data_IF_856927226308
#
_entry.id   IF_856927226308
#
_cell.length_a   1.000
_cell.length_b   1.000
_cell.length_c   1.000
_cell.angle_alpha   90.00
_cell.angle_beta   90.00
_cell.angle_gamma   90.00
#
_symmetry.space_group_name_H-M   'P 1'
#
loop_
_entity.id
_entity.type
_entity.pdbx_description
1 polymer ?
#
# COMPACT_ATOMS: atom_id res chain seq x y z
N UNK A 1 28.88 -0.09 10.95
CA UNK A 1 28.45 -1.30 10.95
C UNK A 1 28.46 -1.61 9.01
N UNK A 2 28.57 -1.32 8.65
CA UNK A 2 28.12 -1.26 7.04
C UNK A 2 29.54 -1.91 6.78
N UNK A 3 30.73 -1.64 7.22
CA UNK A 3 31.98 -1.84 6.71
C UNK A 3 31.86 -3.66 7.53
N UNK A 4 31.79 -3.84 8.53
CA UNK A 4 31.46 -4.82 9.16
C UNK A 4 31.05 -6.00 8.41
N UNK A 5 29.53 -5.61 7.71
CA UNK A 5 29.08 -6.45 7.50
C UNK A 5 28.52 -6.36 5.90
N UNK A 6 30.09 -6.34 4.83
CA UNK A 6 29.53 -5.81 3.09
C UNK A 6 29.17 -6.51 2.40
N UNK A 7 28.16 -7.72 2.79
CA UNK A 7 27.23 -8.74 1.76
C UNK A 7 26.06 -8.35 2.65
N UNK A 8 25.87 -7.66 3.52
CA UNK A 8 24.37 -8.02 4.30
C UNK A 8 23.25 -7.14 3.07
N UNK A 9 22.65 -7.85 2.49
CA UNK A 9 21.75 -7.37 1.64
C UNK A 9 19.81 -7.55 1.79
N UNK A 10 19.67 -8.03 2.52
CA UNK A 10 18.87 -8.36 3.95
C UNK A 10 18.91 -7.90 5.13
N UNK A 11 17.93 -7.14 5.78
CA UNK A 11 17.94 -6.44 7.25
C UNK A 11 16.51 -6.33 7.93
N UNK A 12 16.35 -7.30 9.51
CA UNK A 12 15.66 -7.02 9.77
C UNK A 12 15.29 -6.08 10.94
N UNK A 13 14.79 -5.69 11.46
CA UNK A 13 14.89 -5.17 12.80
C UNK A 13 12.87 -5.38 13.36
N UNK A 14 12.73 -5.75 14.95
CA UNK A 14 12.10 -6.01 15.51
C UNK A 14 12.36 -4.77 16.76
N UNK A 15 11.31 -3.92 17.15
CA UNK A 15 11.84 -3.20 18.04
C UNK A 15 10.70 -1.97 18.37
N UNK A 16 10.77 -1.71 19.87
CA UNK A 16 10.24 -0.32 19.58
C UNK A 16 10.65 1.17 19.29
N UNK A 17 11.79 1.56 19.14
CA UNK A 17 12.29 2.76 18.97
C UNK A 17 13.48 2.13 17.79
N UNK A 18 13.29 2.82 16.90
CA UNK A 18 14.50 2.08 15.89
C UNK A 18 14.83 3.27 15.09
N UNK A 19 16.06 3.96 15.70
CA UNK A 19 16.54 5.07 14.75
C UNK A 19 17.12 4.53 13.48
N UNK A 20 16.64 4.92 12.34
CA UNK A 20 16.83 4.34 11.15
C UNK A 20 18.22 5.02 9.93
N UNK A 21 19.01 6.19 10.83
CA UNK A 21 20.10 6.75 10.47
C UNK A 21 21.04 5.56 10.16
N UNK A 22 21.08 4.39 11.32
CA UNK A 22 22.18 3.45 10.63
C UNK A 22 21.97 2.83 9.41
N UNK A 23 21.13 2.89 8.81
CA UNK A 23 20.94 2.52 7.42
C UNK A 23 21.95 3.29 6.30
N UNK A 24 22.18 4.16 6.33
CA UNK A 24 23.49 5.18 5.78
C UNK A 24 24.50 4.44 5.45
N UNK A 25 24.82 3.30 6.78
CA UNK A 25 26.21 2.46 6.74
C UNK A 25 25.80 1.34 5.44
N UNK A 26 24.89 1.27 4.97
CA UNK A 26 24.31 -0.28 4.03
C UNK A 26 23.88 0.97 2.49
N UNK A 27 24.34 1.66 2.33
CA UNK A 27 23.63 2.74 1.20
C UNK A 27 23.61 1.98 -0.24
N UNK A 28 24.78 0.94 -0.22
CA UNK A 28 24.94 0.16 -2.07
C UNK A 28 24.85 -1.49 -2.02
N UNK A 29 24.60 -1.87 -0.66
CA UNK A 29 24.17 -3.71 -0.16
C UNK A 29 22.75 -3.63 0.01
N UNK A 30 22.40 -2.83 0.85
CA UNK A 30 21.14 -3.36 1.23
C UNK A 30 19.83 -3.27 0.08
N UNK A 31 19.09 -4.58 0.39
CA UNK A 31 17.94 -4.49 -0.62
C UNK A 31 16.69 -4.48 -0.29
N UNK A 32 16.50 -5.16 0.98
CA UNK A 32 15.37 -5.67 1.79
C UNK A 32 15.46 -4.91 2.91
N UNK A 33 14.67 -4.34 3.09
CA UNK A 33 14.04 -3.66 4.60
C UNK A 33 13.21 -3.99 5.65
N UNK A 34 13.27 -4.83 6.27
CA UNK A 34 11.63 -4.85 7.44
C UNK A 34 12.21 -4.37 8.67
N UNK A 35 10.68 -3.65 9.21
CA UNK A 35 11.14 -3.25 10.38
C UNK A 35 9.26 -3.57 10.63
N UNK A 36 9.72 -4.29 12.20
CA UNK A 36 8.14 -4.00 13.16
C UNK A 36 8.38 -3.88 14.33
N UNK A 37 7.58 -3.27 14.83
CA UNK A 37 7.22 -2.84 15.86
C UNK A 37 6.25 -3.29 17.04
N UNK A 38 6.21 -3.18 18.05
CA UNK A 38 5.53 -3.97 18.94
C UNK A 38 4.30 -3.11 19.07
N UNK A 39 3.27 -4.61 18.56
CA UNK A 39 1.82 -4.35 19.01
C UNK A 39 0.95 -3.80 20.25
N UNK A 40 1.41 -2.59 21.30
CA UNK A 40 0.77 -2.41 22.00
C UNK A 40 0.00 -0.69 21.71
N UNK A 41 -1.29 -1.19 21.52
CA UNK A 41 -1.98 -0.35 20.44
C UNK A 41 -2.21 1.28 21.56
N UNK A 42 -2.22 0.33 23.00
CA UNK A 42 -2.73 1.11 23.91
C UNK A 42 -1.80 1.84 24.80
N UNK A 43 -0.47 2.16 23.87
CA UNK A 43 0.55 2.58 25.02
C UNK A 43 1.13 3.94 24.11
N UNK A 44 0.48 4.54 23.17
CA UNK A 44 1.00 5.47 22.36
C UNK A 44 2.45 5.74 22.05
N UNK A 45 3.09 4.81 22.13
CA UNK A 45 4.44 4.29 21.34
C UNK A 45 4.40 4.16 19.93
N UNK A 46 4.46 5.24 19.34
CA UNK A 46 4.85 5.93 18.08
C UNK A 46 6.01 5.32 17.59
N UNK A 47 6.43 4.45 16.55
CA UNK A 47 7.80 3.86 16.24
C UNK A 47 8.20 4.92 14.90
N UNK A 48 9.18 5.82 15.52
CA UNK A 48 9.29 7.32 14.87
C UNK A 48 10.58 6.43 13.88
N UNK A 49 10.23 6.65 12.63
CA UNK A 49 11.09 6.32 11.65
C UNK A 49 11.59 7.36 11.58
N UNK A 50 12.76 7.48 11.62
CA UNK A 50 13.86 8.66 11.18
C UNK A 50 14.78 8.56 10.37
N UNK A 51 14.35 8.84 8.83
CA UNK A 51 16.21 8.21 7.47
C UNK A 51 16.41 9.72 8.54
N UNK A 52 17.92 10.02 8.58
CA UNK A 52 18.14 11.11 8.60
C UNK A 52 19.36 10.66 7.29
N UNK A 53 19.62 11.90 6.66
CA UNK A 53 20.69 11.78 5.78
C UNK A 53 20.23 12.18 4.50
N UNK A 54 21.23 12.60 3.10
CA UNK A 54 20.58 12.56 1.96
C UNK A 54 20.71 11.71 1.08
N UNK A 55 21.06 10.88 0.98
CA UNK A 55 21.96 9.63 0.29
C UNK A 55 20.81 9.00 -0.06
N UNK A 56 20.56 8.47 -1.30
CA UNK A 56 19.62 7.32 -2.00
C UNK A 56 20.32 5.65 -1.80
N UNK A 57 18.74 5.30 -0.97
CA UNK A 57 19.27 4.00 -0.45
C UNK A 57 19.02 3.15 -1.33
N UNK A 58 19.98 1.89 -2.13
CA UNK A 58 19.38 0.89 -3.25
C UNK A 58 17.99 -0.41 -2.62
N UNK A 59 17.60 0.30 -1.88
CA UNK A 59 16.40 -0.53 -1.29
C UNK A 59 15.54 -0.96 -2.55
N UNK A 60 15.22 -2.61 -2.79
CA UNK A 60 14.54 -2.93 -3.28
C UNK A 60 12.93 -3.02 -3.08
N UNK A 61 12.97 -3.47 -1.65
CA UNK A 61 11.41 -4.06 -0.22
C UNK A 61 11.67 -3.12 0.20
N UNK A 62 10.42 -2.96 0.88
CA UNK A 62 10.30 -2.21 2.24
C UNK A 62 9.33 -2.94 2.97
N UNK A 63 9.10 -3.26 4.23
CA UNK A 63 8.19 -3.90 4.37
C UNK A 63 8.00 -3.29 6.33
N UNK A 64 7.14 -2.49 6.59
CA UNK A 64 6.73 -1.77 7.55
C UNK A 64 5.81 -2.84 8.08
N UNK A 65 5.56 -3.21 9.37
CA UNK A 65 4.55 -4.08 10.33
C UNK A 65 4.91 -3.04 12.11
N UNK A 66 3.44 -3.18 12.64
CA UNK A 66 3.00 -2.68 13.70
C UNK A 66 3.68 -1.29 14.15
N UNK A 67 3.31 -0.14 13.29
CA UNK A 67 4.11 0.97 13.53
C UNK A 67 3.06 1.71 13.15
N UNK A 68 3.09 2.94 14.07
CA UNK A 68 2.11 4.53 13.69
C UNK A 68 3.41 5.03 12.54
N UNK A 69 2.52 5.42 11.37
CA UNK A 69 3.57 6.35 10.74
C UNK A 69 2.82 7.81 11.07
N UNK A 70 3.51 8.37 11.45
CA UNK A 70 3.37 9.74 11.74
C UNK A 70 3.32 10.39 10.54
N UNK A 71 2.73 12.06 10.74
CA UNK A 71 2.73 12.66 9.83
C UNK A 71 3.99 12.73 8.58
N UNK A 72 3.86 13.34 7.28
CA UNK A 72 4.77 13.17 6.13
C UNK A 72 6.13 12.15 6.54
N UNK A 73 5.90 11.36 7.48
CA UNK A 73 7.01 10.15 7.40
C UNK A 73 7.47 9.45 6.14
N UNK A 74 5.93 9.18 5.24
CA UNK A 74 6.52 8.46 4.15
C UNK A 74 6.87 9.42 3.24
N UNK A 75 6.33 10.79 3.02
CA UNK A 75 6.54 12.29 2.64
C UNK A 75 8.22 12.38 2.67
N UNK A 76 8.80 12.05 3.39
CA UNK A 76 10.16 12.63 3.87
C UNK A 76 11.26 11.79 3.67
N UNK A 77 10.82 10.32 3.38
CA UNK A 77 11.66 9.15 3.06
C UNK A 77 11.55 7.81 2.01
N UNK A 78 10.23 8.13 1.46
CA UNK A 78 10.54 6.82 0.16
C UNK A 78 10.91 7.94 -1.36
N UNK A 79 11.02 9.14 -1.28
CA UNK A 79 12.20 10.03 -2.04
C UNK A 79 13.53 9.31 -2.01
N UNK A 80 13.89 9.07 -0.93
CA UNK A 80 15.07 8.24 -1.11
C UNK A 80 15.46 6.98 -0.94
N UNK A 81 14.44 6.68 -1.95
CA UNK A 81 14.33 4.98 -2.05
C UNK A 81 13.54 4.86 -4.04
N UNK A 82 14.54 5.67 -4.42
CA UNK A 82 13.84 5.70 -5.87
C UNK A 82 14.14 4.41 -6.76
N UNK A 83 14.43 3.22 -6.38
CA UNK A 83 14.63 1.47 -6.66
C UNK A 83 13.28 0.74 -6.21
N UNK A 84 12.61 1.22 -5.18
CA UNK A 84 11.58 0.69 -4.47
C UNK A 84 11.05 0.23 -5.44
N UNK A 85 10.94 -1.39 -5.18
CA UNK A 85 9.59 -2.24 -6.41
C UNK A 85 8.81 -2.78 -5.63
N UNK A 86 8.94 -2.87 -4.08
CA UNK A 86 7.74 -3.73 -3.12
C UNK A 86 7.56 -2.81 -2.10
N UNK A 87 6.08 -2.33 -1.42
CA UNK A 87 6.23 -1.86 -0.42
C UNK A 87 4.88 -2.44 0.19
N UNK A 88 5.37 -3.02 1.80
CA UNK A 88 3.95 -3.78 2.30
C UNK A 88 4.09 -2.94 3.50
N UNK A 89 2.85 -2.83 4.34
CA UNK A 89 2.39 -1.99 5.21
C UNK A 89 1.16 -2.77 5.82
N UNK A 90 1.72 -3.09 6.93
CA UNK A 90 0.91 -4.29 7.76
C UNK A 90 0.50 -4.05 9.64
N UNK A 91 -1.01 -3.71 9.46
CA UNK A 91 -1.07 -3.74 11.05
C UNK A 91 -0.30 -1.96 11.60
N UNK A 92 -0.40 -1.17 10.55
CA UNK A 92 -0.27 0.34 10.80
C UNK A 92 -0.94 0.87 11.60
N UNK A 93 -0.87 2.70 11.90
CA UNK A 93 -1.54 3.08 12.20
C UNK A 93 -1.51 4.32 11.79
N UNK A 94 -2.26 5.56 10.77
CA UNK A 94 -1.65 6.50 10.05
C UNK A 94 -3.03 7.54 10.96
N UNK A 95 -2.88 9.08 10.31
CA UNK A 95 -3.92 9.82 10.62
C UNK A 95 -4.69 9.91 9.53
N UNK A 96 -4.67 9.87 8.39
CA UNK A 96 -4.54 10.28 6.97
C UNK A 96 -4.37 9.00 6.05
N UNK A 97 -5.35 8.89 5.26
CA UNK A 97 -5.06 8.14 4.17
C UNK A 97 -4.03 8.92 3.43
N UNK A 98 -4.30 9.93 2.60
CA UNK A 98 -2.96 11.06 1.96
C UNK A 98 -2.01 10.63 2.10
N UNK A 99 -1.70 10.74 3.59
CA UNK A 99 0.26 10.57 4.27
C UNK A 99 0.85 8.96 3.81
N UNK A 100 -0.15 7.95 3.79
CA UNK A 100 0.30 6.64 3.09
C UNK A 100 0.28 6.82 1.32
N UNK A 101 -0.99 8.04 1.12
CA UNK A 101 -0.28 7.08 -0.42
C UNK A 101 -0.32 8.47 -1.39
N UNK A 102 -0.20 9.22 -0.95
CA UNK A 102 0.24 10.54 -1.83
C UNK A 102 2.23 10.36 -1.77
N UNK A 103 3.15 9.93 -1.10
CA UNK A 103 3.84 9.63 -1.05
C UNK A 103 4.45 8.84 -2.29
N UNK A 104 3.62 7.80 -2.78
CA UNK A 104 3.98 6.45 -3.37
C UNK A 104 4.23 7.09 -4.86
N UNK A 105 3.90 8.48 -5.11
CA UNK A 105 3.86 8.94 -6.53
C UNK A 105 5.40 9.22 -6.57
N UNK A 106 6.16 9.36 -5.76
CA UNK A 106 7.57 9.72 -5.67
C UNK A 106 8.36 8.47 -6.17
N UNK A 107 7.36 7.15 -6.01
CA UNK A 107 8.25 5.55 -6.55
C UNK A 107 7.46 5.47 -8.04
N UNK A 108 8.49 5.60 -8.79
CA UNK A 108 8.47 5.48 -10.04
C UNK A 108 8.55 3.60 -10.36
N UNK A 109 9.69 3.07 -10.23
CA UNK A 109 9.36 1.92 -10.34
C UNK A 109 9.11 0.87 -9.03
N UNK A 110 7.81 1.64 -8.62
CA UNK A 110 7.03 0.83 -7.82
C UNK A 110 6.21 -0.41 -8.40
N UNK A 111 6.22 -1.66 -8.21
CA UNK A 111 5.32 -2.76 -9.11
C UNK A 111 4.50 -3.61 -7.89
N UNK A 112 5.00 -3.37 -6.86
CA UNK A 112 4.22 -4.21 -5.83
C UNK A 112 3.66 -3.46 -4.78
N UNK A 113 2.55 -2.85 -4.21
CA UNK A 113 1.53 -2.37 -2.87
C UNK A 113 1.17 -3.58 -2.21
N UNK A 114 1.22 -3.82 -1.09
CA UNK A 114 0.90 -5.15 -0.28
C UNK A 114 0.48 -3.69 1.23
N UNK A 115 -1.02 -3.60 1.22
CA UNK A 115 -1.66 -2.93 3.18
C UNK A 115 -2.63 -4.09 3.18
N UNK A 116 -2.73 -4.04 4.61
CA UNK A 116 -3.30 -5.05 5.16
C UNK A 116 -3.27 -5.12 7.02
N UNK A 117 -4.23 -4.83 7.02
CA UNK A 117 -4.94 -4.20 8.78
C UNK A 117 -4.37 -2.77 8.80
N UNK A 118 -4.27 -1.66 7.89
CA UNK A 118 -3.89 -0.51 8.33
C UNK A 118 -5.32 0.24 8.54
N UNK A 119 -5.08 1.27 9.95
CA UNK A 119 -6.05 1.77 10.80
C UNK A 119 -6.07 2.91 11.03
N UNK A 120 -7.07 4.19 10.03
CA UNK A 120 -6.98 5.80 10.20
C UNK A 120 -7.49 5.98 11.04
N UNK A 121 -7.05 7.14 11.77
CA UNK A 121 -7.83 7.92 13.05
C UNK A 121 -8.82 8.53 13.19
N UNK A 122 -8.42 9.45 11.78
CA UNK A 122 -9.75 10.39 11.07
C UNK A 122 -10.07 9.71 9.89
N UNK A 123 -11.47 9.26 10.30
CA UNK A 123 -12.53 8.59 9.30
C UNK A 123 -13.41 9.93 8.41
N UNK A 124 -12.60 11.03 8.38
CA UNK A 124 -13.58 12.23 7.76
C UNK A 124 -12.95 11.99 6.49
N UNK A 125 -13.63 12.60 5.49
CA UNK A 125 -13.34 13.00 3.89
C UNK A 125 -12.59 13.26 2.96
N UNK A 126 -11.30 13.87 4.08
CA UNK A 126 -10.19 14.54 3.52
C UNK A 126 -9.00 13.66 3.07
N UNK A 127 -9.29 13.29 1.72
CA UNK A 127 -8.58 12.79 0.95
C UNK A 127 -7.91 13.78 0.04
N UNK A 128 -8.55 14.89 0.31
CA UNK A 128 -8.96 16.10 -0.75
C UNK A 128 -6.97 16.52 -1.18
N UNK A 129 -7.10 16.57 -2.21
CA UNK A 129 -5.61 16.44 -2.93
C UNK A 129 -5.12 14.93 -3.67
N UNK A 130 -6.24 13.64 -3.39
CA UNK A 130 -5.76 12.30 -4.09
C UNK A 130 -6.49 12.77 -5.23
N UNK A 131 -5.36 13.19 -6.35
CA UNK A 131 -6.14 13.03 -8.18
C UNK A 131 -5.87 11.84 -8.45
N UNK A 132 -6.84 11.17 -9.48
CA UNK A 132 -6.53 10.17 -10.40
C UNK A 132 -5.24 9.52 -10.79
N UNK A 133 -4.34 10.58 -11.41
CA UNK A 133 -3.45 10.69 -11.95
C UNK A 133 -1.85 10.77 -11.07
N UNK A 134 -2.27 10.78 -9.04
CA UNK A 134 -1.17 10.57 -8.28
C UNK A 134 -0.94 9.22 -8.14
N UNK A 135 -1.23 7.94 -8.60
CA UNK A 135 -0.18 6.65 -8.24
C UNK A 135 0.56 6.08 -9.38
N UNK A 136 1.32 5.67 -8.45
CA UNK A 136 2.49 4.95 -9.24
C UNK A 136 2.01 4.38 -10.82
N UNK A 137 2.16 4.44 -11.79
CA UNK A 137 1.44 4.26 -13.18
C UNK A 137 2.09 2.52 -13.49
N UNK A 138 3.30 2.66 -12.57
CA UNK A 138 4.14 0.83 -12.81
C UNK A 138 3.45 0.10 -11.89
N UNK A 139 2.76 0.55 -11.02
CA UNK A 139 1.86 -0.54 -9.99
C UNK A 139 1.51 -1.68 -10.80
N UNK A 140 1.72 -3.06 -10.61
CA UNK A 140 1.75 -4.38 -11.12
C UNK A 140 0.85 -5.02 -10.44
N UNK A 141 0.74 -5.05 -9.09
CA UNK A 141 0.03 -6.15 -8.10
C UNK A 141 -0.07 -4.92 -6.81
N UNK A 142 -1.44 -5.15 -7.10
CA UNK A 142 -2.03 -4.43 -5.73
C UNK A 142 -3.05 -5.58 -4.79
N UNK A 143 -2.58 -5.21 -3.75
CA UNK A 143 -3.28 -6.26 -1.82
C UNK A 143 -3.59 -5.39 -1.12
N UNK A 144 -5.17 -4.97 -1.02
CA UNK A 144 -5.57 -4.67 0.54
C UNK A 144 -6.58 -5.69 1.29
N UNK A 145 -6.22 -5.76 1.90
CA UNK A 145 -7.16 -6.62 3.05
C UNK A 145 -7.20 -5.97 4.44
N UNK A 146 -8.10 -5.95 4.81
CA UNK A 146 -8.45 -5.94 6.24
C UNK A 146 -8.31 -3.63 6.40
N UNK A 147 -8.70 -3.55 5.71
CA UNK A 147 -8.24 -1.95 5.29
C UNK A 147 -9.56 -1.53 5.25
N UNK A 148 -10.07 -0.14 6.34
CA UNK A 148 -10.98 0.77 6.31
C UNK A 148 -10.72 2.05 5.02
N UNK A 149 -10.76 1.53 4.07
CA UNK A 149 -10.65 2.58 2.70
C UNK A 149 -11.91 2.25 2.61
N UNK A 150 -12.40 3.40 2.30
CA UNK A 150 -13.52 4.08 1.37
C UNK A 150 -13.92 3.67 -0.02
N UNK A 151 -15.15 2.99 -0.34
CA UNK A 151 -14.99 2.72 -1.46
C UNK A 151 -14.67 3.63 -2.17
N UNK A 152 -14.66 4.94 -2.58
CA UNK A 152 -14.63 6.07 -3.65
C UNK A 152 -13.24 6.34 -3.75
N UNK A 153 -12.30 6.22 -2.21
CA UNK A 153 -10.85 6.19 -2.02
C UNK A 153 -10.58 5.17 -2.93
N UNK A 154 -10.76 4.06 -2.84
CA UNK A 154 -10.30 2.75 -3.44
C UNK A 154 -10.77 2.67 -5.06
N UNK A 155 -11.44 3.29 -5.59
CA UNK A 155 -12.11 3.64 -6.71
C UNK A 155 -11.35 4.60 -7.49
N UNK A 156 -10.43 5.41 -6.89
CA UNK A 156 -9.87 6.35 -7.07
C UNK A 156 -8.50 5.72 -7.51
N UNK A 157 -7.77 5.08 -6.38
CA UNK A 157 -6.68 4.26 -6.39
C UNK A 157 -6.89 3.29 -7.87
N UNK A 158 -7.62 2.87 -8.24
CA UNK A 158 -7.82 1.95 -8.88
C UNK A 158 -7.84 2.62 -10.26
N UNK A 159 -8.21 3.67 -10.40
CA UNK A 159 -8.61 4.67 -12.02
C UNK A 159 -6.99 5.13 -11.84
N UNK A 160 -6.36 5.18 -11.24
CA UNK A 160 -4.80 5.84 -11.11
C UNK A 160 -3.64 4.47 -11.50
N UNK A 161 -4.11 2.80 -11.69
CA UNK A 161 -3.30 2.10 -11.38
C UNK A 161 -3.77 1.53 -13.15
N UNK A 162 -3.95 1.98 -14.40
CA UNK A 162 -4.02 1.62 -15.62
C UNK A 162 -2.95 0.33 -15.54
N UNK A 163 -1.85 0.19 -15.63
CA UNK A 163 -1.24 -0.83 -15.60
C UNK A 163 -0.76 -2.35 -14.72
N UNK A 164 -2.19 -2.18 -13.82
CA UNK A 164 -2.59 -3.18 -12.73
C UNK A 164 -3.09 -4.39 -13.99
N UNK A 165 -1.76 -5.80 -13.11
CA UNK A 165 -2.31 -6.74 -13.51
C UNK A 165 -2.93 -7.86 -12.57
N UNK A 166 -2.76 -7.34 -11.52
CA UNK A 166 -3.48 -8.59 -10.19
C UNK A 166 -4.01 -7.11 -9.16
N UNK A 167 -4.56 -7.93 -9.28
CA UNK A 167 -5.87 -6.98 -7.90
C UNK A 167 -6.45 -8.41 -6.65
N UNK A 168 -5.70 -8.10 -5.39
CA UNK A 168 -5.88 -8.81 -4.27
C UNK A 168 -7.35 -8.19 -3.07
N UNK A 169 -8.24 -8.38 -2.96
CA UNK A 169 -9.04 -7.57 -1.68
C UNK A 169 -9.30 -8.34 -0.99
N UNK A 170 -9.00 -8.43 0.72
CA UNK A 170 -9.89 -8.97 1.19
C UNK A 170 -10.52 -8.32 2.52
N UNK A 171 -11.76 -9.01 2.86
CA UNK A 171 -12.27 -8.49 3.61
C UNK A 171 -12.50 -6.54 3.79
N UNK A 172 -12.90 -6.14 2.93
CA UNK A 172 -12.72 -5.08 2.46
C UNK A 172 -14.43 -4.21 1.79
N UNK A 173 -14.94 -3.27 2.75
CA UNK A 173 -15.93 -2.87 2.30
C UNK A 173 -16.04 -2.30 0.15
N UNK A 174 -16.58 -2.51 -0.21
CA UNK A 174 -16.55 -2.38 -1.89
C UNK A 174 -17.61 -1.51 -2.69
N UNK A 175 -18.67 -1.61 -2.14
CA UNK A 175 -19.69 -0.76 -2.09
C UNK A 175 -19.97 0.43 -1.13
N UNK A 176 -20.65 1.30 -1.98
CA UNK A 176 -20.98 2.68 -1.17
C UNK A 176 -22.43 3.17 -2.16
N UNK A 177 -23.89 2.93 -1.18
CA UNK A 177 -25.05 3.30 -2.16
C UNK A 177 -25.33 4.58 -2.60
N UNK A 178 -24.84 5.03 -1.99
CA UNK A 178 -24.92 6.61 -2.26
C UNK A 178 -24.03 7.40 -3.39
N UNK A 179 -22.53 6.06 -3.59
CA UNK A 179 -21.62 6.69 -5.38
C UNK A 179 -22.27 5.79 -6.06
N UNK A 180 -22.29 6.93 -7.43
CA UNK A 180 -22.92 6.29 -8.74
C UNK A 180 -21.41 5.25 -9.47
N UNK A 181 -20.21 5.93 -9.28
CA UNK A 181 -19.36 5.29 -9.58
C UNK A 181 -18.58 4.09 -8.55
N UNK A 182 -18.94 2.77 -8.77
CA UNK A 182 -18.65 1.75 -7.75
C UNK A 182 -17.57 1.10 -8.00
N UNK A 183 -16.61 0.25 -7.04
CA UNK A 183 -15.23 0.02 -7.36
C UNK A 183 -15.50 -1.22 -8.58
N UNK A 184 -16.83 -2.26 -8.49
CA UNK A 184 -16.96 -2.56 -10.03
C UNK A 184 -16.74 -2.08 -11.80
N UNK A 185 -17.23 -0.97 -11.35
CA UNK A 185 -16.96 -0.47 -12.61
C UNK A 185 -15.81 0.43 -13.31
N UNK A 186 -15.02 0.99 -12.23
CA UNK A 186 -13.73 1.47 -12.31
C UNK A 186 -12.40 -0.02 -12.53
N UNK A 187 -13.11 -1.60 -11.81
CA UNK A 187 -12.40 -2.55 -12.53
C UNK A 187 -12.48 -2.86 -13.89
N UNK A 188 -14.07 -2.78 -14.58
CA UNK A 188 -14.05 -3.68 -15.61
C UNK A 188 -13.40 -2.07 -16.84
N UNK A 189 -13.95 -0.98 -16.61
CA UNK A 189 -13.76 0.08 -17.66
C UNK A 189 -11.91 0.61 -17.36
N UNK A 190 -11.33 0.95 -16.70
CA UNK A 190 -9.85 1.21 -15.81
C UNK A 190 -8.81 0.23 -16.34
N UNK A 191 -9.10 -0.81 -15.55
CA UNK A 191 -8.19 -1.94 -15.23
C UNK A 191 -8.24 -2.81 -16.52
N UNK A 192 -7.99 -2.16 -17.94
CA UNK A 192 -7.68 -3.49 -19.18
C UNK A 192 -7.05 -4.27 -18.83
N UNK A 193 -5.85 -4.04 -18.63
CA UNK A 193 -4.29 -5.04 -18.12
C UNK A 193 -4.90 -6.37 -17.35
N UNK A 194 -5.74 -5.85 -16.44
CA UNK A 194 -6.38 -6.72 -14.90
C UNK A 194 -6.71 -8.57 -15.46
N UNK A 195 -5.53 -9.20 -15.51
CA UNK A 195 -5.56 -10.63 -15.70
C UNK A 195 -6.13 -11.79 -14.38
N UNK A 196 -5.66 -11.02 -12.70
CA UNK A 196 -5.83 -12.09 -11.84
C UNK A 196 -7.04 -10.66 -11.02
N UNK A 197 -7.91 -11.48 -10.55
CA UNK A 197 -9.11 -10.71 -9.58
C UNK A 197 -8.86 -11.54 -8.55
N UNK A 198 -9.13 -11.30 -7.27
CA UNK A 198 -9.06 -12.00 -6.42
C UNK A 198 -10.11 -11.21 -5.01
N UNK A 199 -11.27 -11.75 -4.76
CA UNK A 199 -11.76 -11.13 -3.93
C UNK A 199 -12.45 -12.00 -2.85
N UNK A 200 -12.18 -11.64 -1.15
CA UNK A 200 -12.02 -12.52 -0.43
C UNK A 200 -12.75 -12.27 1.16
N UNK A 201 -14.27 -12.23 1.08
CA UNK A 201 -15.17 -11.00 2.33
C UNK A 201 -15.04 -10.46 1.88
N UNK A 202 -16.01 -9.32 0.96
CA UNK A 202 -15.77 -8.34 1.05
C UNK A 202 -17.02 -8.37 0.81
N UNK A 203 -17.60 -7.10 1.05
CA UNK A 203 -19.37 -6.54 1.06
C UNK A 203 -18.92 -6.29 -0.98
N UNK A 204 -19.91 -7.05 -1.28
CA UNK A 204 -19.89 -7.00 -2.83
C UNK A 204 -21.56 -7.86 -3.10
N UNK A 205 -22.48 -7.11 -3.67
CA UNK A 205 -23.72 -7.59 -4.46
C UNK A 205 -23.57 -8.36 -5.37
N UNK A 206 -24.69 -9.74 -5.88
CA UNK A 206 -24.84 -10.47 -6.81
C UNK A 206 -24.83 -9.67 -8.16
N UNK A 207 -25.21 -8.12 -8.32
CA UNK A 207 -25.30 -7.80 -9.33
C UNK A 207 -23.80 -7.17 -9.65
N UNK A 208 -23.21 -6.95 -9.24
CA UNK A 208 -21.89 -6.51 -8.91
C UNK A 208 -21.22 -7.68 -9.93
N UNK A 209 -20.96 -8.59 -8.87
CA UNK A 209 -20.10 -9.73 -9.10
C UNK A 209 -20.63 -10.41 -10.52
N UNK A 210 -22.01 -10.37 -11.06
CA UNK A 210 -23.03 -10.41 -12.87
C UNK A 210 -21.45 -9.74 -13.77
N UNK A 211 -22.13 -8.14 -13.35
CA UNK A 211 -21.10 -6.84 -13.92
C UNK A 211 -19.52 -7.26 -14.16
N UNK A 212 -18.90 -7.89 -13.09
CA UNK A 212 -17.56 -8.20 -13.23
C UNK A 212 -17.02 -9.07 -14.14
N UNK A 213 -18.43 -9.89 -14.07
CA UNK A 213 -18.30 -11.50 -15.06
C UNK A 213 -17.92 -10.86 -16.85
N UNK A 214 -19.16 -10.23 -16.90
CA UNK A 214 -19.38 -9.79 -18.29
C UNK A 214 -18.71 -8.67 -18.21
N UNK A 215 -17.88 -7.71 -18.09
CA UNK A 215 -17.33 -6.79 -18.72
C UNK A 215 -15.87 -6.99 -18.27
N UNK A 216 -15.40 -7.50 -17.31
CA UNK A 216 -13.87 -7.34 -17.06
C UNK A 216 -13.23 -8.40 -18.04
N UNK A 217 -13.39 -8.71 -19.15
CA UNK A 217 -12.64 -9.25 -20.60
C UNK A 217 -11.33 -9.93 -20.74
N UNK A 218 -10.95 -9.09 -19.86
CA UNK A 218 -9.07 -8.95 -19.59
C UNK A 218 -8.65 -10.12 -18.72
N UNK A 219 -9.49 -10.73 -17.56
CA UNK A 219 -9.09 -11.91 -15.97
C UNK A 219 -9.21 -13.02 -17.25
N UNK A 220 -8.05 -13.34 -16.45
CA UNK A 220 -7.80 -14.88 -16.77
C UNK A 220 -7.95 -16.15 -15.25
N UNK A 221 -8.02 -15.22 -14.34
CA UNK A 221 -8.33 -15.66 -12.94
C UNK A 221 -9.27 -14.82 -12.37
N UNK A 222 -10.58 -15.52 -12.11
CA UNK A 222 -11.40 -14.66 -11.43
C UNK A 222 -11.89 -15.74 -9.85
N UNK A 223 -11.60 -15.55 -8.76
CA UNK A 223 -11.80 -16.02 -7.59
C UNK A 223 -12.38 -14.97 -7.01
N UNK A 224 -13.92 -15.05 -6.59
CA UNK A 224 -14.90 -14.90 -5.45
C UNK A 224 -15.39 -15.31 -4.06
N UNK A 225 -15.10 -15.24 -3.11
CA UNK A 225 -15.21 -16.27 -2.06
C UNK A 225 -15.60 -15.14 -0.72
N UNK A 226 -16.76 -16.18 -0.01
CA UNK A 226 -17.21 -15.86 1.08
C UNK A 226 -17.61 -13.69 1.15
N UNK A 227 -17.93 -13.38 0.52
CA UNK A 227 -19.09 -12.31 0.11
C UNK A 227 -20.42 -12.41 0.06
N UNK A 228 -21.00 -11.21 1.14
CA UNK A 228 -22.06 -10.85 0.87
C UNK A 228 -22.83 -9.76 1.14
#
# INVERSE_FOLDING_TARGET
MGQVLPNLNCLQINGMHVDLAFLHNFPKQLQTFKLSGDSRWDSGSSVEIQFNGDEHLNLKELQLKKIHIEDSCLQRHLPKMPHLRSLTIKWCTSNFWSDLLQPLKSLKLLTTLSLHGINVNESADDWTGLEQNDFAASLARLQLAQCEMPPKLLATVLAGCPGLRELRLQAMKLNDAADEEQVAHVLCRKLSKLSTLIIEGCELSNEEVEFIRENCKSLKELRITGCL
#
